data_IF_024663854145
#
_entry.id   IF_024663854145
#
_cell.length_a   1.000
_cell.length_b   1.000
_cell.length_c   1.000
_cell.angle_alpha   90.00
_cell.angle_beta   90.00
_cell.angle_gamma   90.00
#
_symmetry.space_group_name_H-M   'P 1'
#
loop_
_entity.id
_entity.type
_entity.pdbx_description
1 polymer ?
#
# COMPACT_ATOMS: atom_id res chain seq x y z
N UNK A 1 -38.95 5.29 23.84
CA UNK A 1 -38.05 5.86 24.26
C UNK A 1 -36.99 4.85 23.61
N UNK A 2 -36.59 4.92 22.39
CA UNK A 2 -35.92 3.76 21.61
C UNK A 2 -34.55 3.78 21.90
N UNK A 3 -34.45 2.63 22.21
CA UNK A 3 -33.14 1.88 22.73
C UNK A 3 -32.13 2.19 21.14
N UNK A 4 -31.01 2.96 21.24
CA UNK A 4 -30.33 2.88 20.68
C UNK A 4 -29.05 1.39 20.34
N UNK A 5 -29.26 0.81 19.09
CA UNK A 5 -28.74 -0.23 18.83
C UNK A 5 -27.17 -0.01 18.72
N UNK A 6 -26.42 -0.53 19.76
CA UNK A 6 -24.47 -0.20 19.65
C UNK A 6 -24.21 -1.32 18.64
N UNK A 7 -24.18 -1.14 17.47
CA UNK A 7 -23.39 -1.72 16.71
C UNK A 7 -21.50 -1.89 17.41
N UNK A 8 -21.61 -3.05 17.73
CA UNK A 8 -20.34 -3.95 18.20
C UNK A 8 -19.83 -3.88 16.64
N UNK A 9 -18.88 -2.89 16.79
CA UNK A 9 -17.52 -2.86 16.04
C UNK A 9 -16.43 -3.35 16.85
N UNK A 10 -16.19 -4.56 16.46
CA UNK A 10 -14.90 -5.20 16.66
C UNK A 10 -13.58 -4.59 16.19
N UNK A 11 -13.18 -4.03 16.92
CA UNK A 11 -11.84 -3.01 16.57
C UNK A 11 -10.78 -3.96 16.03
N UNK A 12 -10.48 -4.10 15.10
CA UNK A 12 -9.05 -5.39 14.64
C UNK A 12 -8.02 -4.59 14.72
N UNK A 13 -7.14 -4.96 15.97
CA UNK A 13 -6.26 -4.44 16.14
C UNK A 13 -4.84 -4.96 14.84
N UNK A 14 -4.49 -3.97 14.34
CA UNK A 14 -3.43 -4.24 12.96
C UNK A 14 -2.44 -3.35 13.13
N UNK A 15 -1.14 -3.83 12.71
CA UNK A 15 0.05 -3.04 12.96
C UNK A 15 0.45 -1.91 12.07
N UNK A 16 1.01 -1.05 12.20
CA UNK A 16 1.26 0.55 11.01
C UNK A 16 1.78 -0.12 9.73
N UNK A 17 1.96 -1.19 9.62
CA UNK A 17 2.24 -1.32 8.42
C UNK A 17 1.20 -1.85 7.25
N UNK A 18 0.19 -2.30 7.97
CA UNK A 18 -1.37 -2.83 7.46
C UNK A 18 -1.91 -1.96 7.31
N UNK A 19 -2.31 -0.83 8.42
CA UNK A 19 -2.69 0.34 8.08
C UNK A 19 -2.00 1.70 7.26
N UNK A 20 -0.81 1.47 7.05
CA UNK A 20 -0.19 1.95 5.68
C UNK A 20 -0.89 1.54 4.03
N UNK A 21 -1.12 -0.01 4.34
CA UNK A 21 -1.48 -0.40 2.76
C UNK A 21 -3.29 -0.35 2.98
N UNK A 22 -3.74 -0.10 3.56
CA UNK A 22 -5.27 -0.34 4.02
C UNK A 22 -5.38 1.49 3.58
N UNK A 23 -4.45 2.08 3.76
CA UNK A 23 -4.90 3.48 3.06
C UNK A 23 -4.59 4.04 2.11
N UNK A 24 -3.80 3.43 1.50
CA UNK A 24 -3.26 3.37 -0.12
C UNK A 24 -4.74 2.81 -0.46
N UNK A 25 -4.98 1.08 -0.26
CA UNK A 25 -6.24 1.02 -0.47
C UNK A 25 -7.66 2.18 -1.11
N UNK A 26 -7.50 2.50 0.38
CA UNK A 26 -8.78 3.66 0.14
C UNK A 26 -8.90 4.82 -0.29
N UNK A 27 -7.50 5.19 -0.78
CA UNK A 27 -7.12 5.92 -1.99
C UNK A 27 -7.40 5.68 -3.17
N UNK A 28 -8.07 4.19 -3.33
CA UNK A 28 -7.75 3.64 -5.33
C UNK A 28 -6.07 3.42 -5.39
N UNK A 29 -5.67 3.35 -4.76
CA UNK A 29 -4.39 2.86 -5.11
C UNK A 29 -4.41 1.47 -5.91
N UNK A 30 -4.11 1.29 -7.01
CA UNK A 30 -4.11 -0.60 -7.95
C UNK A 30 -2.70 -1.24 -7.85
N UNK A 31 -1.98 -0.18 -7.73
CA UNK A 31 -0.59 -0.66 -8.20
C UNK A 31 0.76 -0.25 -7.31
N UNK A 32 1.73 -0.43 -6.83
CA UNK A 32 2.51 -0.31 -6.56
C UNK A 32 3.76 -0.56 -6.83
N UNK A 33 4.73 0.23 -6.99
CA UNK A 33 6.33 -0.06 -7.39
C UNK A 33 7.08 -0.42 -5.97
N UNK A 34 7.41 -1.56 -5.34
CA UNK A 34 7.76 -1.68 -4.40
C UNK A 34 8.85 -2.95 -4.50
N UNK A 35 10.44 -1.91 -4.22
CA UNK A 35 11.50 -2.86 -4.33
C UNK A 35 11.76 -3.24 -2.46
N UNK A 36 12.33 -4.08 -2.17
CA UNK A 36 11.96 -4.42 -0.73
C UNK A 36 13.76 -5.09 -0.29
N UNK A 37 13.31 -4.53 1.10
CA UNK A 37 14.85 -4.02 2.33
C UNK A 37 14.33 -4.22 3.46
N UNK A 38 15.49 -4.65 4.26
CA UNK A 38 15.17 -4.58 5.96
C UNK A 38 14.86 -4.13 6.52
N UNK A 39 14.67 -2.71 6.16
CA UNK A 39 13.74 -1.56 6.92
C UNK A 39 12.12 -1.62 6.82
N UNK A 40 11.72 -2.27 5.06
CA UNK A 40 10.68 -1.97 4.59
C UNK A 40 9.47 -3.17 4.79
N UNK A 41 10.44 -4.52 5.05
CA UNK A 41 9.69 -5.57 5.07
C UNK A 41 8.79 -5.60 6.08
N UNK A 42 8.00 -5.40 6.93
CA UNK A 42 6.96 -4.80 7.46
C UNK A 42 5.72 -4.86 6.42
N UNK A 43 6.29 -3.48 5.14
CA UNK A 43 4.97 -3.13 4.45
C UNK A 43 5.32 -4.33 3.66
N UNK A 44 6.18 -5.09 2.68
CA UNK A 44 6.18 -6.31 2.08
C UNK A 44 5.22 -7.21 2.34
N UNK A 45 5.43 -7.63 3.78
CA UNK A 45 4.86 -8.51 4.71
C UNK A 45 3.07 -7.78 4.33
N UNK A 46 2.73 -6.73 4.49
CA UNK A 46 1.91 -6.11 4.52
C UNK A 46 0.95 -6.20 3.16
N UNK A 47 1.73 -5.68 2.00
CA UNK A 47 1.37 -5.68 0.54
C UNK A 47 1.24 -7.86 0.41
N UNK A 48 1.71 -8.26 0.97
CA UNK A 48 1.16 -9.79 0.44
C UNK A 48 -0.16 -10.38 0.89
N UNK A 49 -0.65 -9.30 2.29
CA UNK A 49 -1.70 -9.43 2.76
C UNK A 49 -3.32 -9.00 2.10
N UNK A 50 -2.42 -8.11 1.56
CA UNK A 50 -3.44 -7.40 0.80
C UNK A 50 -3.29 -7.45 -0.88
N UNK A 51 -2.63 -8.27 -1.50
CA UNK A 51 -2.01 -8.86 -2.57
C UNK A 51 -3.78 -8.63 -3.77
N UNK A 52 -4.69 -9.00 -3.16
CA UNK A 52 -6.12 -9.01 -4.15
C UNK A 52 -6.51 -8.01 -4.38
N UNK A 53 -6.19 -6.84 -3.11
CA UNK A 53 -6.61 -5.48 -3.29
C UNK A 53 -5.63 -4.73 -3.94
N UNK A 54 -4.42 -4.68 -3.72
CA UNK A 54 -3.05 -3.77 -4.19
C UNK A 54 -2.16 -4.74 -5.03
N UNK A 55 -2.29 -4.13 -6.19
CA UNK A 55 -1.21 -5.44 -6.95
C UNK A 55 0.02 -4.56 -7.19
N UNK A 56 1.22 -5.41 -6.38
CA UNK A 56 2.76 -5.14 -6.12
C UNK A 56 3.76 -5.40 -7.05
N UNK A 57 4.45 -4.81 -8.07
CA UNK A 57 4.92 -4.88 -9.31
C UNK A 57 6.70 -4.52 -8.63
N UNK A 58 7.45 -5.64 -8.71
CA UNK A 58 8.81 -5.77 -8.46
C UNK A 58 9.40 -5.08 -9.47
N UNK A 59 10.11 -3.76 -9.26
CA UNK A 59 11.65 -3.23 -10.19
C UNK A 59 12.42 -3.99 -10.01
N UNK A 60 13.52 -3.76 -10.78
CA UNK A 60 14.76 -4.58 -10.88
C UNK A 60 16.10 -3.25 -10.54
N UNK A 61 15.53 -1.85 -10.03
CA UNK A 61 16.19 -1.07 -9.49
C UNK A 61 15.26 0.18 -8.99
N UNK A 62 15.15 0.45 -7.87
CA UNK A 62 14.23 1.70 -7.31
C UNK A 62 14.23 2.61 -7.98
N UNK A 63 15.04 3.34 -8.85
CA UNK A 63 14.81 4.20 -9.94
C UNK A 63 14.09 3.59 -11.12
N UNK A 64 13.78 2.50 -11.55
CA UNK A 64 13.08 1.81 -12.45
C UNK A 64 11.76 2.23 -12.05
N UNK A 65 11.27 1.81 -10.35
CA UNK A 65 10.01 1.79 -10.03
C UNK A 65 9.87 3.37 -9.49
N UNK A 66 10.31 4.26 -9.26
CA UNK A 66 10.51 5.83 -9.42
C UNK A 66 9.49 6.17 -10.78
N UNK A 67 10.42 5.71 -11.97
CA UNK A 67 9.94 5.81 -13.10
C UNK A 67 8.48 5.32 -13.60
N UNK A 68 8.38 4.41 -13.26
CA UNK A 68 7.69 3.65 -13.90
C UNK A 68 6.12 4.10 -12.76
N UNK A 69 5.68 4.05 -11.51
CA UNK A 69 5.33 5.19 -10.86
C UNK A 69 5.12 6.33 -11.76
N UNK A 70 5.86 7.73 -11.72
CA UNK A 70 5.74 8.33 -12.11
C UNK A 70 4.83 8.54 -13.95
N UNK A 71 5.29 7.29 -14.62
CA UNK A 71 4.85 6.82 -16.00
C UNK A 71 3.32 6.62 -15.91
N UNK A 72 2.62 5.92 -14.80
CA UNK A 72 1.23 5.69 -14.11
C UNK A 72 0.32 7.13 -14.34
N UNK A 73 1.34 7.77 -13.57
CA UNK A 73 0.74 8.98 -13.11
C UNK A 73 0.72 10.37 -14.42
N UNK A 74 1.25 10.01 -15.62
CA UNK A 74 1.43 10.46 -16.37
C UNK A 74 0.53 9.77 -17.58
N UNK A 75 0.52 9.13 -17.66
CA UNK A 75 -0.55 8.51 -18.77
C UNK A 75 -2.08 8.25 -18.37
N UNK A 76 -2.33 7.91 -16.99
CA UNK A 76 -4.08 7.65 -16.47
C UNK A 76 -3.93 8.79 -15.66
N UNK A 77 -2.91 9.70 -15.15
CA UNK A 77 -3.81 10.92 -14.37
C UNK A 77 -3.94 10.33 -12.98
N UNK A 78 -4.20 9.11 -12.51
CA UNK A 78 -4.25 8.36 -10.91
C UNK A 78 -2.80 8.30 -10.22
N UNK A 79 -2.76 8.49 -8.75
CA UNK A 79 -1.63 8.64 -8.27
C UNK A 79 -0.64 6.94 -8.78
N UNK A 80 0.68 7.76 -9.00
CA UNK A 80 1.66 6.81 -8.99
C UNK A 80 2.18 6.59 -7.31
N UNK A 81 2.36 4.76 -7.55
CA UNK A 81 2.92 5.02 -6.01
C UNK A 81 4.32 4.29 -6.36
N UNK A 82 5.29 4.86 -5.44
CA UNK A 82 6.48 3.70 -5.29
C UNK A 82 7.03 3.51 -3.73
N UNK A 83 7.77 2.34 -3.37
CA UNK A 83 8.35 2.09 -1.85
C UNK A 83 9.42 1.71 -2.39
N UNK A 84 10.86 1.79 -1.39
CA UNK A 84 11.56 1.39 -1.09
C UNK A 84 12.55 1.49 0.57
N UNK A 85 13.69 0.47 0.64
CA UNK A 85 13.96 0.66 1.78
C UNK A 85 14.63 1.79 2.38
N UNK A 86 15.05 2.05 3.49
CA UNK A 86 16.11 2.88 3.89
C UNK A 86 17.68 2.58 3.28
N UNK A 87 17.99 3.81 3.13
CA UNK A 87 19.69 3.37 2.56
C UNK A 87 19.75 3.39 1.27
N UNK A 88 20.34 2.63 0.05
CA UNK A 88 19.94 2.34 -0.96
C UNK A 88 19.45 1.54 -1.68
#
# INVERSE_FOLDING_TARGET
MATANEKNTQTKTINGAEILIQALVRQGVKTIFAYPGGCSMPLHQALMKYKDDIRTLLPRHEQGGGFAAQGIARTTGDVGVCMATSGP
#
